data_IF_004709282247
#
_entry.id   IF_004709282247
#
_cell.length_a   1.000
_cell.length_b   1.000
_cell.length_c   1.000
_cell.angle_alpha   90.00
_cell.angle_beta   90.00
_cell.angle_gamma   90.00
#
_symmetry.space_group_name_H-M   'P 1'
#
loop_
_entity.id
_entity.type
_entity.pdbx_description
1 polymer ?
#
# COMPACT_ATOMS: atom_id res chain seq x y z
N UNK A 1 -16.10 -11.95 -0.50
CA UNK A 1 -15.24 -12.60 -1.39
C UNK A 1 -15.32 -12.56 -3.29
N UNK A 2 -16.67 -13.70 -3.06
CA UNK A 2 -16.48 -13.48 -4.14
C UNK A 2 -17.02 -12.53 -5.29
N UNK A 3 -17.86 -11.72 -4.88
CA UNK A 3 -18.02 -9.93 -5.67
C UNK A 3 -17.09 -9.56 -6.10
N UNK A 4 -15.98 -9.55 -5.03
CA UNK A 4 -15.07 -8.52 -5.02
C UNK A 4 -13.68 -9.20 -6.03
N UNK A 5 -13.89 -10.12 -6.03
CA UNK A 5 -12.73 -11.17 -7.19
C UNK A 5 -13.63 -10.83 -8.45
N UNK A 6 -14.60 -11.17 -8.78
CA UNK A 6 -14.92 -10.82 -9.78
C UNK A 6 -14.96 -9.76 -10.73
N UNK A 7 -15.10 -8.52 -10.15
CA UNK A 7 -15.38 -7.00 -10.19
C UNK A 7 -13.91 -7.00 -10.32
N UNK A 8 -12.97 -7.22 -9.65
CA UNK A 8 -11.41 -7.25 -9.77
C UNK A 8 -11.00 -7.51 -11.08
N UNK A 9 -11.58 -9.22 -11.72
CA UNK A 9 -10.97 -9.22 -12.60
C UNK A 9 -11.45 -8.44 -14.04
N UNK A 10 -12.59 -8.35 -13.86
CA UNK A 10 -13.36 -7.84 -15.02
C UNK A 10 -12.95 -6.21 -15.06
N UNK A 11 -12.63 -5.56 -14.07
CA UNK A 11 -11.97 -3.80 -14.13
C UNK A 11 -10.35 -4.00 -14.94
N UNK A 12 -10.00 -4.95 -14.62
CA UNK A 12 -8.34 -5.42 -15.05
C UNK A 12 -8.49 -5.33 -16.32
N UNK A 13 -9.72 -6.12 -16.85
CA UNK A 13 -9.79 -7.04 -18.49
C UNK A 13 -10.31 -6.08 -19.30
N UNK A 14 -11.26 -5.37 -18.76
CA UNK A 14 -12.69 -4.49 -19.66
C UNK A 14 -11.98 -2.56 -19.26
N UNK A 15 -11.77 -2.29 -17.94
CA UNK A 15 -11.86 -1.38 -17.43
C UNK A 15 -12.71 -1.56 -16.86
N UNK A 16 -12.79 0.06 -15.36
CA UNK A 16 -13.42 0.10 -14.74
C UNK A 16 -14.63 1.26 -15.43
N UNK A 17 -15.09 2.02 -16.62
CA UNK A 17 -16.07 2.60 -17.04
C UNK A 17 -17.07 1.46 -17.65
N UNK A 18 -16.35 0.23 -18.37
CA UNK A 18 -17.30 -0.72 -19.42
C UNK A 18 -17.84 -1.85 -18.63
N UNK A 19 -17.56 -1.76 -17.30
CA UNK A 19 -18.19 -3.00 -16.53
C UNK A 19 -19.39 -2.28 -16.28
N UNK A 20 -20.30 -2.97 -15.96
CA UNK A 20 -21.51 -3.44 -14.40
C UNK A 20 -21.77 -3.98 -13.77
N UNK A 21 -22.46 -3.60 -13.00
CA UNK A 21 -22.93 -4.37 -11.56
C UNK A 21 -23.59 -5.89 -12.19
N UNK A 22 -24.47 -5.52 -13.26
CA UNK A 22 -24.54 -6.94 -13.68
C UNK A 22 -24.03 -7.64 -14.38
N UNK A 23 -22.94 -7.34 -14.91
CA UNK A 23 -21.74 -8.30 -15.44
C UNK A 23 -20.50 -9.24 -14.46
N UNK A 24 -20.70 -7.80 -13.23
CA UNK A 24 -20.19 -8.26 -11.87
C UNK A 24 -21.29 -9.45 -11.04
N UNK A 25 -22.33 -9.24 -11.56
CA UNK A 25 -23.05 -10.38 -10.58
C UNK A 25 -23.03 -11.58 -11.18
N UNK A 26 -23.11 -11.98 -12.57
CA UNK A 26 -22.70 -13.10 -13.08
C UNK A 26 -21.70 -13.66 -13.28
N UNK A 27 -20.24 -12.93 -13.11
CA UNK A 27 -18.97 -13.58 -13.14
C UNK A 27 -18.74 -13.93 -11.78
N UNK A 28 -19.27 -13.58 -10.49
CA UNK A 28 -19.67 -13.45 -9.58
C UNK A 28 -20.53 -15.02 -8.88
N UNK A 29 -21.56 -15.73 -9.63
CA UNK A 29 -22.72 -16.64 -9.76
C UNK A 29 -23.27 -15.73 -8.72
N UNK A 30 -24.11 -14.59 -8.53
CA UNK A 30 -24.81 -14.56 -7.87
C UNK A 30 -25.94 -13.91 -8.23
N UNK A 31 -27.04 -13.09 -7.69
CA UNK A 31 -28.10 -12.61 -8.25
C UNK A 31 -27.63 -10.96 -8.59
N UNK A 32 -28.17 -10.28 -8.99
CA UNK A 32 -28.21 -8.56 -9.22
C UNK A 32 -28.59 -8.06 -8.18
N UNK A 33 -29.70 -8.83 -7.16
CA UNK A 33 -30.36 -8.50 -6.19
C UNK A 33 -29.15 -8.38 -5.04
N UNK A 34 -28.15 -9.48 -4.43
CA UNK A 34 -27.52 -10.26 -3.83
C UNK A 34 -25.97 -9.04 -4.08
N UNK A 35 -25.61 -8.37 -4.98
CA UNK A 35 -24.40 -7.44 -5.73
C UNK A 35 -24.95 -6.05 -4.50
N UNK A 36 -26.11 -5.53 -4.99
CA UNK A 36 -26.44 -4.71 -4.43
C UNK A 36 -27.15 -4.53 -3.25
N UNK A 37 -27.15 -5.17 -2.57
CA UNK A 37 -27.95 -5.63 -1.61
C UNK A 37 -26.06 -4.96 -0.84
N UNK A 38 -24.96 -5.91 -1.23
CA UNK A 38 -24.00 -5.22 -0.12
C UNK A 38 -23.31 -4.35 -0.64
N UNK A 39 -23.37 -3.82 -2.00
CA UNK A 39 -22.62 -2.53 -2.49
C UNK A 39 -23.87 -1.90 -3.19
N UNK A 40 -24.14 -0.47 -2.66
CA UNK A 40 -25.03 0.25 -3.32
C UNK A 40 -24.64 0.43 -4.56
N UNK A 41 -23.33 1.16 -5.41
CA UNK A 41 -22.42 1.30 -6.77
C UNK A 41 -21.15 0.56 -7.02
N UNK A 42 -21.25 0.97 -7.78
CA UNK A 42 -19.44 0.36 -8.72
C UNK A 42 -18.20 1.09 -7.81
N UNK A 43 -18.69 2.32 -7.65
CA UNK A 43 -18.05 2.94 -7.18
C UNK A 43 -17.32 2.28 -5.40
N UNK A 44 -18.31 2.28 -4.73
CA UNK A 44 -18.46 1.98 -3.65
C UNK A 44 -18.07 0.43 -3.53
N UNK A 45 -18.21 -0.39 -4.33
CA UNK A 45 -17.61 -1.73 -4.55
C UNK A 45 -15.75 -1.93 -4.18
N UNK A 46 -15.70 -0.83 -5.80
CA UNK A 46 -14.37 -0.35 -5.71
C UNK A 46 -13.57 0.27 -4.83
N UNK A 47 -14.21 1.02 -3.41
CA UNK A 47 -13.52 1.43 -2.44
C UNK A 47 -13.52 0.24 -1.75
N UNK A 48 -14.22 -0.47 -1.36
CA UNK A 48 -14.40 -1.57 -0.53
C UNK A 48 -13.10 -2.98 -1.72
N UNK A 49 -13.07 -2.83 -2.33
CA UNK A 49 -11.92 -3.45 -3.26
C UNK A 49 -10.34 -3.25 -3.09
N UNK A 50 -10.61 -1.34 -2.94
CA UNK A 50 -9.62 -1.00 -2.62
C UNK A 50 -8.92 -1.17 -1.15
N UNK A 51 -9.41 -0.89 -0.12
CA UNK A 51 -9.48 -1.38 1.37
C UNK A 51 -9.77 -2.66 1.70
N UNK A 52 -10.00 -3.56 0.63
CA UNK A 52 -9.81 -5.44 1.03
C UNK A 52 -8.13 -5.64 1.09
N UNK A 53 -7.67 -5.12 -0.76
CA UNK A 53 -6.38 -4.68 -1.38
C UNK A 53 -5.81 -4.24 -0.04
N UNK A 54 -5.90 -3.25 0.38
CA UNK A 54 -4.84 -2.47 1.47
C UNK A 54 -4.64 -2.88 2.64
N UNK A 55 -5.73 -3.62 3.27
CA UNK A 55 -5.65 -4.72 4.64
C UNK A 55 -5.11 -6.49 4.43
N UNK A 56 -5.41 -7.25 3.56
CA UNK A 56 -5.82 -8.36 3.59
C UNK A 56 -4.28 -8.90 3.84
N UNK A 57 -3.17 -8.07 3.76
CA UNK A 57 -1.75 -8.31 4.16
C UNK A 57 -1.50 -7.60 5.26
N UNK A 58 -2.97 -6.92 5.99
CA UNK A 58 -1.89 -5.44 7.27
C UNK A 58 -2.41 -6.59 8.53
N UNK A 59 -2.32 -7.90 8.62
CA UNK A 59 -2.17 -8.63 9.68
C UNK A 59 -1.79 -8.12 11.14
N UNK A 60 -0.63 -7.12 10.50
CA UNK A 60 0.17 -6.56 11.58
C UNK A 60 -0.18 -5.09 12.21
N UNK A 61 0.45 -5.32 13.41
CA UNK A 61 0.24 -3.75 14.08
C UNK A 61 1.92 -3.34 14.15
N UNK A 62 2.31 -2.09 13.29
CA UNK A 62 3.63 -1.74 13.59
C UNK A 62 4.10 -2.01 14.75
N UNK A 63 5.29 -2.29 14.27
CA UNK A 63 6.39 -2.78 15.83
C UNK A 63 6.31 -1.72 16.85
N UNK A 64 5.82 -2.19 18.35
CA UNK A 64 6.08 -1.16 19.01
C UNK A 64 7.12 -1.49 19.57
N UNK A 65 7.17 -0.29 19.87
CA UNK A 65 8.68 0.95 20.52
C UNK A 65 8.59 0.89 21.74
N UNK A 66 9.83 0.61 22.38
CA UNK A 66 10.47 1.22 23.82
C UNK A 66 11.46 1.67 23.66
N UNK A 67 11.60 2.29 25.15
CA UNK A 67 13.32 3.23 25.18
C UNK A 67 14.21 2.25 24.91
N UNK A 68 13.68 1.03 25.22
CA UNK A 68 15.23 0.11 25.03
C UNK A 68 15.29 -0.75 23.67
N UNK A 69 14.12 -0.37 22.59
CA UNK A 69 14.36 -0.96 21.33
C UNK A 69 15.59 -0.75 20.40
N UNK A 70 15.98 -1.76 20.09
CA UNK A 70 16.76 -1.05 18.95
C UNK A 70 16.45 -1.01 17.54
N UNK A 71 16.32 0.34 17.44
CA UNK A 71 15.61 1.74 15.90
C UNK A 71 15.98 0.78 14.94
N UNK A 72 17.06 0.07 14.49
CA UNK A 72 18.27 -0.19 13.37
C UNK A 72 16.64 -1.54 13.14
N UNK A 73 16.88 -2.50 13.70
CA UNK A 73 16.23 -3.53 13.78
C UNK A 73 14.13 -3.48 13.60
N UNK A 74 14.09 -2.67 14.49
CA UNK A 74 12.72 -2.23 14.16
C UNK A 74 12.35 -0.97 13.33
N UNK A 75 13.35 -0.58 12.24
CA UNK A 75 13.18 0.12 11.14
C UNK A 75 13.09 -0.80 10.52
N UNK A 76 13.60 -1.46 10.32
CA UNK A 76 14.32 -3.25 9.07
C UNK A 76 12.85 -4.03 8.84
N UNK A 77 12.29 -4.38 10.18
CA UNK A 77 10.88 -4.63 10.68
C UNK A 77 9.61 -4.04 9.76
N UNK A 78 9.75 -2.84 10.44
CA UNK A 78 8.52 -1.74 10.13
C UNK A 78 8.58 -1.38 8.34
N UNK A 79 9.63 -0.97 7.47
CA UNK A 79 9.95 -1.18 6.12
C UNK A 79 10.04 -2.10 5.58
N UNK A 80 10.55 -3.25 6.02
CA UNK A 80 10.32 -4.87 5.64
C UNK A 80 8.45 -4.82 5.01
N UNK A 81 7.56 -4.78 5.99
CA UNK A 81 6.14 -5.03 5.99
C UNK A 81 5.83 -4.19 5.24
N UNK A 82 6.44 -2.67 5.09
CA UNK A 82 5.83 -1.55 4.43
C UNK A 82 5.86 -2.05 2.72
N UNK A 83 7.29 -2.55 2.18
CA UNK A 83 8.39 -3.10 1.34
C UNK A 83 7.02 -4.23 0.51
N UNK A 84 6.74 -5.10 1.34
CA UNK A 84 6.05 -6.64 1.23
C UNK A 84 4.61 -6.28 0.47
N UNK A 85 4.01 -5.05 1.70
CA UNK A 85 2.73 -5.02 1.41
C UNK A 85 2.53 -4.32 0.13
N UNK A 86 3.53 -3.16 -0.49
CA UNK A 86 3.71 -2.77 -1.62
C UNK A 86 3.61 -3.22 -2.83
N UNK A 87 4.61 -4.18 -2.95
CA UNK A 87 4.85 -4.74 -4.32
C UNK A 87 3.83 -6.43 -4.05
N UNK A 88 3.09 -6.63 -3.25
CA UNK A 88 2.38 -7.78 -3.31
C UNK A 88 0.94 -7.55 -4.17
N UNK A 89 0.60 -8.25 -5.19
CA UNK A 89 -0.08 -8.56 -6.04
C UNK A 89 -1.24 -7.79 -5.93
N UNK A 90 -2.59 -7.66 -4.95
CA UNK A 90 -3.32 -7.19 -4.49
C UNK A 90 -3.19 -5.73 -4.80
N UNK A 91 -2.62 -4.86 -3.85
CA UNK A 91 -2.51 -3.59 -4.22
C UNK A 91 -1.78 -2.64 -5.46
N UNK A 92 -0.98 -4.12 -6.02
CA UNK A 92 -0.38 -3.54 -7.44
C UNK A 92 -1.37 -3.50 -8.97
N UNK A 93 -2.37 -4.48 -8.35
CA UNK A 93 -3.25 -5.01 -9.22
C UNK A 93 -4.59 -3.18 -9.31
N UNK A 94 -5.11 -3.16 -8.35
CA UNK A 94 -5.77 -1.79 -7.74
C UNK A 94 -5.23 -0.81 -8.23
N UNK A 95 -3.93 -0.14 -7.82
CA UNK A 95 -2.85 0.57 -8.24
C UNK A 95 -2.86 0.68 -10.15
N UNK A 96 -2.80 -0.67 -10.80
CA UNK A 96 -3.12 -0.37 -12.52
C UNK A 96 -4.52 0.01 -13.04
N UNK A 97 -5.53 -0.14 -11.83
CA UNK A 97 -7.10 -0.09 -12.18
C UNK A 97 -7.08 1.74 -12.22
N UNK A 98 -6.48 2.47 -11.23
CA UNK A 98 -6.31 3.74 -11.26
C UNK A 98 -5.53 4.49 -11.95
N UNK A 99 -4.35 4.08 -12.61
CA UNK A 99 -3.54 4.74 -13.54
C UNK A 99 -3.97 5.10 -15.02
N UNK A 100 -5.42 3.32 -14.93
CA UNK A 100 -5.66 3.43 -16.50
C UNK A 100 -6.84 4.62 -16.55
N UNK A 101 -7.32 4.45 -15.50
CA UNK A 101 -9.38 5.20 -14.90
C UNK A 101 -9.47 6.17 -14.31
N UNK A 102 -8.26 6.81 -13.36
CA UNK A 102 -8.42 7.70 -12.75
C UNK A 102 -8.74 8.81 -13.39
N UNK A 103 -8.31 9.04 -14.24
CA UNK A 103 -8.60 10.43 -14.98
C UNK A 103 -10.22 10.87 -15.54
N UNK A 104 -10.70 9.60 -15.77
CA UNK A 104 -12.12 9.69 -15.86
C UNK A 104 -12.86 9.67 -15.19
N UNK A 105 -12.36 8.66 -13.95
CA UNK A 105 -13.18 8.54 -12.59
C UNK A 105 -12.39 9.05 -11.15
N UNK A 106 -12.75 10.32 -11.12
CA UNK A 106 -11.80 10.97 -10.13
C UNK A 106 -12.06 10.55 -9.08
N UNK A 107 -12.94 9.83 -8.61
CA UNK A 107 -14.08 9.59 -7.10
C UNK A 107 -12.72 7.97 -7.03
N UNK A 108 -12.66 7.37 -8.11
CA UNK A 108 -11.32 6.30 -8.29
C UNK A 108 -10.01 6.69 -6.68
N UNK A 109 -9.40 7.56 -7.64
CA UNK A 109 -8.18 8.18 -6.74
C UNK A 109 -8.52 8.55 -5.66
N UNK A 110 -9.18 9.48 -5.16
CA UNK A 110 -10.18 9.70 -4.00
C UNK A 110 -9.90 8.50 -3.09
N UNK A 111 -11.51 7.00 -3.51
CA UNK A 111 -11.39 6.38 -2.78
C UNK A 111 -9.77 5.51 -2.23
N UNK A 112 -8.95 5.71 -3.03
CA UNK A 112 -7.96 4.52 -2.87
C UNK A 112 -6.66 5.14 -2.07
N UNK A 113 -6.63 6.56 -2.80
CA UNK A 113 -5.94 7.82 -1.43
C UNK A 113 -6.57 7.25 -0.18
N UNK A 114 -7.65 7.32 0.25
CA UNK A 114 -8.36 7.42 1.38
C UNK A 114 -8.30 5.61 2.03
N UNK A 115 -8.20 5.29 1.65
CA UNK A 115 -8.36 3.22 1.78
C UNK A 115 -6.87 2.80 1.71
N UNK A 116 -5.93 3.20 1.05
CA UNK A 116 -5.02 2.70 1.11
C UNK A 116 -3.53 3.63 1.45
N UNK A 117 -2.60 4.53 0.90
CA UNK A 117 -1.78 4.96 0.83
C UNK A 117 -1.61 5.92 2.79
N UNK A 118 -3.27 6.55 2.79
CA UNK A 118 -3.44 7.53 3.63
C UNK A 118 -3.29 6.72 5.10
N UNK A 119 -4.26 5.68 5.17
CA UNK A 119 -3.51 5.10 6.13
C UNK A 119 -2.60 4.44 6.54
N UNK A 120 -1.50 3.77 5.89
CA UNK A 120 -0.46 3.23 5.55
C UNK A 120 0.87 5.04 6.13
N UNK A 121 0.41 6.25 5.66
CA UNK A 121 1.30 7.22 6.01
C UNK A 121 1.40 7.28 7.34
N UNK A 122 -0.12 7.32 8.01
CA UNK A 122 -0.25 7.73 9.11
C UNK A 122 0.31 6.72 10.80
N UNK A 123 0.02 5.85 10.19
CA UNK A 123 0.39 4.74 10.71
C UNK A 123 1.95 4.65 10.95
N UNK A 124 3.07 4.37 9.77
CA UNK A 124 4.24 5.33 9.62
C UNK A 124 4.92 6.34 10.89
N UNK A 125 3.73 7.62 10.13
CA UNK A 125 4.25 8.69 11.13
C UNK A 125 4.23 8.26 12.49
N UNK A 126 2.78 7.79 13.01
CA UNK A 126 2.87 7.22 14.46
C UNK A 126 4.48 6.71 14.80
N UNK A 127 4.75 5.85 14.04
CA UNK A 127 6.11 5.12 14.26
C UNK A 127 7.53 6.06 14.63
N UNK A 128 7.53 6.99 13.80
CA UNK A 128 8.27 8.31 14.04
C UNK A 128 8.31 9.20 14.77
N UNK A 129 6.91 9.33 15.36
CA UNK A 129 6.75 10.40 16.82
C UNK A 129 6.93 9.22 18.04
N UNK A 130 6.43 7.73 17.79
CA UNK A 130 6.83 6.63 18.98
C UNK A 130 8.70 6.80 19.37
N UNK A 131 9.28 6.90 18.24
CA UNK A 131 10.52 7.02 18.00
C UNK A 131 11.33 8.22 18.66
N UNK A 132 10.69 9.31 18.19
CA UNK A 132 11.07 10.40 19.09
C UNK A 132 10.90 10.66 20.54
N UNK A 133 9.91 10.23 20.49
CA UNK A 133 9.62 9.88 22.32
C UNK A 133 10.12 9.16 23.06
N UNK A 134 10.71 8.26 22.42
CA UNK A 134 12.00 7.47 23.27
C UNK A 134 13.04 7.95 22.98
N UNK A 135 13.38 8.93 22.30
CA UNK A 135 14.44 9.74 21.95
C UNK A 135 15.51 8.60 20.97
N UNK A 136 15.32 7.75 19.92
CA UNK A 136 15.55 6.91 19.41
C UNK A 136 16.08 7.13 18.05
N UNK A 137 14.94 7.87 18.00
CA UNK A 137 15.40 8.99 16.76
C UNK A 137 14.63 10.56 16.72
N UNK A 138 15.41 11.29 16.11
CA UNK A 138 15.20 12.83 15.62
C UNK A 138 14.33 13.46 14.71
N UNK A 139 13.31 13.27 14.20
CA UNK A 139 12.19 13.01 13.40
C UNK A 139 12.14 14.34 13.08
N UNK A 140 12.85 15.80 12.45
CA UNK A 140 11.37 16.95 12.76
C UNK A 140 10.10 16.59 11.94
N UNK A 141 9.76 15.93 11.26
CA UNK A 141 8.23 15.42 10.34
C UNK A 141 8.06 14.52 10.08
N UNK A 142 7.78 13.73 11.40
CA UNK A 142 7.39 12.03 11.04
C UNK A 142 6.09 11.81 9.71
N UNK A 143 5.32 12.79 9.16
CA UNK A 143 5.00 12.31 8.32
C UNK A 143 5.49 12.65 7.02
N UNK A 144 6.41 13.62 6.60
CA UNK A 144 7.41 13.45 5.58
C UNK A 144 8.16 12.70 5.17
N UNK A 145 8.82 12.11 6.31
CA UNK A 145 9.38 10.78 6.72
C UNK A 145 9.01 9.89 6.37
N UNK A 146 7.56 9.19 7.36
CA UNK A 146 6.82 8.31 6.61
C UNK A 146 6.50 8.72 4.99
N UNK A 147 6.28 9.38 4.48
CA UNK A 147 5.62 9.41 2.78
C UNK A 147 7.47 9.28 1.98
N UNK A 148 8.19 9.95 2.22
CA UNK A 148 9.73 9.61 1.84
C UNK A 148 10.40 7.79 1.99
N UNK A 149 9.89 7.52 3.28
CA UNK A 149 10.25 6.01 3.24
C UNK A 149 9.25 5.37 2.71
N UNK A 150 8.31 5.04 2.19
CA UNK A 150 7.45 4.53 1.74
C UNK A 150 8.06 4.72 0.32
N UNK A 151 8.25 5.93 -0.59
CA UNK A 151 9.08 5.95 -1.92
C UNK A 151 10.38 5.22 -1.38
N UNK A 152 11.42 4.98 -0.59
CA UNK A 152 12.71 4.81 -0.72
C UNK A 152 12.56 3.34 -1.09
N UNK A 153 11.64 2.51 -0.05
CA UNK A 153 11.61 1.16 -0.03
C UNK A 153 10.99 -0.20 -1.10
N UNK A 154 9.92 1.04 -2.20
CA UNK A 154 9.03 0.89 -3.13
C UNK A 154 10.03 0.80 -4.23
N UNK A 155 11.42 1.85 -3.93
CA UNK A 155 12.33 1.70 -5.48
C UNK A 155 11.86 1.60 -7.06
N UNK A 156 13.03 1.87 -7.88
CA UNK A 156 12.27 1.12 -9.46
C UNK A 156 11.74 -0.18 -9.35
N UNK A 157 12.22 -1.25 -8.41
CA UNK A 157 11.26 -2.43 -8.13
C UNK A 157 9.40 -2.56 -8.55
N UNK A 158 9.27 -1.55 -7.71
CA UNK A 158 7.52 -1.34 -7.67
C UNK A 158 7.07 -0.64 -9.07
N UNK A 159 7.81 0.10 -9.33
CA UNK A 159 7.58 0.43 -11.14
C UNK A 159 7.52 -1.05 -12.27
N UNK A 160 9.03 -1.68 -11.92
CA UNK A 160 8.94 -2.85 -13.00
C UNK A 160 7.58 -3.39 -12.84
N UNK A 161 7.53 -3.97 -11.28
CA UNK A 161 6.36 -5.00 -11.11
C UNK A 161 4.42 -4.08 -11.36
N UNK A 162 4.76 -2.81 -11.28
CA UNK A 162 3.38 -2.18 -11.70
C UNK A 162 3.54 -2.56 -13.06
N UNK A 163 4.40 -2.52 -14.13
CA UNK A 163 4.74 -2.46 -15.78
C UNK A 163 4.38 -3.83 -16.16
N UNK A 164 4.64 -5.16 -15.37
CA UNK A 164 4.64 -6.67 -15.64
C UNK A 164 6.16 -6.59 -16.55
N UNK A 165 7.12 -5.92 -15.61
CA UNK A 165 8.41 -6.02 -16.57
C UNK A 165 9.51 -7.01 -15.81
N UNK A 166 10.07 -7.51 -16.11
CA UNK A 166 11.18 -8.41 -15.64
C UNK A 166 11.95 -8.01 -14.96
N UNK A 167 12.64 -8.62 -14.13
CA UNK A 167 13.82 -7.85 -13.35
C UNK A 167 15.24 -8.06 -13.80
N UNK A 168 16.05 -7.40 -14.42
CA UNK A 168 17.23 -7.85 -14.54
C UNK A 168 18.02 -9.04 -13.67
N UNK A 169 18.90 -9.48 -14.34
CA UNK A 169 19.43 -10.29 -12.98
C UNK A 169 21.09 -9.57 -12.41
N UNK A 170 21.00 -8.57 -12.89
CA UNK A 170 22.13 -7.61 -12.76
C UNK A 170 21.44 -6.19 -11.81
N UNK A 171 20.19 -6.03 -11.31
CA UNK A 171 19.42 -5.29 -10.98
C UNK A 171 19.48 -5.90 -9.12
N UNK A 172 19.79 -4.36 -8.25
CA UNK A 172 19.65 -4.67 -6.57
C UNK A 172 18.47 -5.41 -6.46
N UNK A 173 19.02 -6.70 -5.40
CA UNK A 173 17.95 -7.37 -4.60
C UNK A 173 17.08 -6.42 -3.85
N UNK A 174 15.87 -7.07 -3.89
CA UNK A 174 15.24 -6.21 -2.54
C UNK A 174 15.58 -6.13 -1.19
N UNK A 175 16.14 -6.82 -0.60
CA UNK A 175 17.11 -6.58 0.28
C UNK A 175 18.14 -5.45 0.20
N UNK A 176 18.35 -4.82 -0.51
CA UNK A 176 19.24 -4.14 -0.79
C UNK A 176 19.28 -2.54 -0.56
N UNK A 177 17.51 -2.35 -1.39
CA UNK A 177 16.47 -1.62 -1.50
C UNK A 177 16.33 -1.13 0.43
N UNK A 178 15.79 -2.45 1.00
CA UNK A 178 15.48 -2.09 2.23
C UNK A 178 16.79 -1.55 3.34
N UNK A 179 17.62 -2.72 2.83
CA UNK A 179 18.70 -1.92 3.92
C UNK A 179 19.06 -0.61 3.39
N UNK A 180 19.62 -0.18 2.48
CA UNK A 180 19.92 1.11 1.94
C UNK A 180 18.72 2.51 2.51
N UNK A 181 17.58 2.15 2.39
CA UNK A 181 16.37 2.92 2.93
C UNK A 181 16.66 3.11 4.27
N UNK A 182 17.00 1.82 5.33
CA UNK A 182 16.86 1.57 6.89
C UNK A 182 17.98 2.61 7.12
N UNK A 183 19.15 2.37 6.41
CA UNK A 183 20.81 3.16 6.88
C UNK A 183 20.61 4.57 6.44
N UNK A 184 19.91 4.56 5.29
CA UNK A 184 19.45 6.57 5.15
C UNK A 184 18.71 6.89 5.93
N UNK A 185 17.49 6.84 6.57
CA UNK A 185 16.50 7.14 7.44
C UNK A 185 17.28 7.10 8.94
N UNK A 186 17.95 5.92 9.15
CA UNK A 186 18.40 5.81 10.62
C UNK A 186 19.82 7.22 10.63
N UNK A 187 20.90 7.15 9.34
CA UNK A 187 21.49 8.06 9.27
C UNK A 187 21.39 9.44 9.52
N UNK A 188 20.19 10.08 8.75
CA UNK A 188 19.75 10.94 8.77
C UNK A 188 19.07 11.70 9.92
N UNK A 189 18.37 10.62 10.82
CA UNK A 189 17.65 10.99 11.95
C UNK A 189 18.09 10.45 13.46
N UNK A 190 19.19 10.37 13.54
CA UNK A 190 19.89 9.61 14.33
C UNK A 190 19.95 11.37 15.58
N UNK A 191 20.32 10.70 16.68
CA UNK A 191 19.87 11.75 17.92
C UNK A 191 21.40 12.25 17.63
N UNK A 192 21.59 13.25 17.43
CA UNK A 192 23.16 14.28 18.07
C UNK A 192 23.65 13.59 19.54
N UNK A 193 24.83 12.89 19.24
CA UNK A 193 25.44 12.41 20.91
C UNK A 193 25.73 11.05 20.54
N UNK A 194 25.06 10.43 19.71
CA UNK A 194 25.44 8.45 20.08
C UNK A 194 26.13 8.39 18.46
#
# INVERSE_FOLDING_TARGET
MAIMQAAKALFLEHGFGAVSMDQIARQATVSKATVYAHFTSKEKLFAEMVFSACTSNWNGEMPQLTADSDIIAKLEETLRFVMEHLLSPEPLSVYRIIMAEGPRFPELPKAFFGNGPLPMIRKLSDFFEQANKYRLLDVPNPRLAAEQAIWLVRGPIGIRRLLDMDVPADFPAEDDYLQGAVQMIYRSFRPAGN
#
